data_IF_102648480682
#
_entry.id   IF_102648480682
#
_cell.length_a   1.000
_cell.length_b   1.000
_cell.length_c   1.000
_cell.angle_alpha   90.00
_cell.angle_beta   90.00
_cell.angle_gamma   90.00
#
_symmetry.space_group_name_H-M   'P 1'
#
loop_
_entity.id
_entity.type
_entity.pdbx_description
1 polymer ?
#
# COMPACT_ATOMS: atom_id res chain seq x y z
N UNK A 1 9.23 8.45 -33.71
CA UNK A 1 9.65 7.29 -32.52
C UNK A 1 9.56 7.81 -31.04
N UNK A 2 7.82 7.84 -30.71
CA UNK A 2 7.99 8.19 -29.28
C UNK A 2 7.73 6.88 -28.00
N UNK A 3 8.90 7.12 -27.57
CA UNK A 3 9.04 6.29 -26.13
C UNK A 3 8.00 6.28 -25.62
N UNK A 4 7.30 5.34 -25.35
CA UNK A 4 6.22 4.91 -24.57
C UNK A 4 6.62 5.96 -23.09
N UNK A 5 5.42 6.53 -22.97
CA UNK A 5 5.77 7.20 -21.58
C UNK A 5 5.31 6.84 -20.44
N UNK A 6 6.69 6.52 -19.37
CA UNK A 6 6.43 5.76 -18.24
C UNK A 6 4.85 6.20 -16.89
N UNK A 7 3.99 5.63 -18.05
CA UNK A 7 2.61 6.20 -16.78
C UNK A 7 2.10 5.59 -15.61
N UNK A 8 2.92 4.99 -14.68
CA UNK A 8 2.36 3.82 -14.57
C UNK A 8 3.25 4.60 -12.67
N UNK A 9 2.51 4.46 -12.24
CA UNK A 9 3.18 4.67 -10.39
C UNK A 9 3.27 3.15 -10.12
N UNK A 10 4.33 3.11 -9.42
CA UNK A 10 5.16 1.70 -9.15
C UNK A 10 5.32 1.91 -7.16
N UNK A 11 4.97 1.17 -6.81
CA UNK A 11 4.97 1.04 -5.22
C UNK A 11 5.68 -0.19 -4.97
N UNK A 12 6.64 -0.28 -3.91
CA UNK A 12 7.34 -0.74 -3.06
C UNK A 12 7.36 -1.15 -1.52
N UNK A 13 6.84 -2.20 -0.92
CA UNK A 13 6.97 -2.30 0.23
C UNK A 13 8.54 -2.76 0.65
N UNK A 14 8.95 -2.98 1.76
CA UNK A 14 10.19 -2.79 1.92
C UNK A 14 10.12 -3.16 3.86
N UNK A 15 10.53 -4.63 4.04
CA UNK A 15 10.28 -5.24 5.44
C UNK A 15 11.52 -3.95 6.49
N UNK A 16 12.36 -3.71 6.23
CA UNK A 16 12.70 -2.40 7.08
C UNK A 16 12.91 -0.88 6.73
N UNK A 17 12.31 -0.50 5.54
CA UNK A 17 12.34 0.77 5.09
C UNK A 17 10.95 0.99 4.72
N UNK A 18 10.21 0.91 5.21
CA UNK A 18 8.60 1.60 4.89
C UNK A 18 8.01 1.23 3.55
N UNK A 19 7.53 1.90 2.94
CA UNK A 19 6.51 2.09 2.43
C UNK A 19 7.20 3.55 1.06
N UNK A 20 7.60 3.11 -0.30
CA UNK A 20 7.87 4.13 -1.61
C UNK A 20 7.25 3.69 -2.78
N UNK A 21 7.05 5.20 -2.99
CA UNK A 21 6.26 5.01 -4.41
C UNK A 21 7.09 6.00 -5.75
N UNK A 22 7.35 4.90 -6.89
CA UNK A 22 7.72 6.09 -7.80
C UNK A 22 6.53 6.23 -8.72
N UNK A 23 6.41 7.91 -9.01
CA UNK A 23 5.61 8.24 -9.86
C UNK A 23 5.91 8.28 -11.29
N UNK A 24 4.69 8.20 -12.46
CA UNK A 24 5.00 8.50 -13.52
C UNK A 24 6.14 9.75 -13.99
N UNK A 25 7.20 9.08 -14.98
CA UNK A 25 7.96 10.15 -15.36
C UNK A 25 9.01 10.44 -13.78
N UNK A 26 8.70 10.04 -13.06
CA UNK A 26 9.91 10.20 -11.77
C UNK A 26 10.69 10.05 -11.94
N UNK A 27 12.29 10.53 -11.57
CA UNK A 27 13.78 9.57 -11.21
C UNK A 27 13.56 9.12 -9.84
N UNK A 28 13.30 9.20 -9.25
CA UNK A 28 13.10 8.91 -7.80
C UNK A 28 12.16 8.30 -7.20
N UNK A 29 12.67 7.35 -5.55
CA UNK A 29 11.50 7.09 -5.10
C UNK A 29 11.10 8.20 -3.92
N UNK A 30 9.57 8.24 -3.76
CA UNK A 30 9.08 9.19 -2.45
C UNK A 30 8.62 7.80 -1.69
N UNK A 31 8.91 8.27 -0.11
CA UNK A 31 8.89 7.29 1.19
C UNK A 31 7.08 7.84 1.33
N UNK A 32 6.55 6.79 1.77
CA UNK A 32 4.91 6.95 1.94
C UNK A 32 4.94 6.71 3.80
N UNK A 33 5.57 7.46 4.75
CA UNK A 33 5.28 7.01 5.80
C UNK A 33 4.12 7.51 7.18
N UNK A 34 4.01 8.88 5.73
CA UNK A 34 2.76 9.69 7.23
C UNK A 34 1.72 8.63 7.84
N UNK A 35 1.47 8.97 9.08
CA UNK A 35 0.17 8.10 9.34
C UNK A 35 0.76 6.28 9.54
N UNK A 36 1.44 5.93 9.62
CA UNK A 36 2.14 4.30 9.88
C UNK A 36 3.08 4.86 11.02
N UNK A 37 3.06 3.44 11.75
CA UNK A 37 4.17 3.46 13.31
C UNK A 37 5.59 3.85 12.97
N UNK A 38 6.54 4.02 13.59
CA UNK A 38 7.46 4.47 13.44
C UNK A 38 8.52 2.69 12.89
N UNK A 39 9.63 2.99 12.05
CA UNK A 39 10.14 1.77 11.10
C UNK A 39 9.09 1.32 11.16
N UNK A 40 8.36 1.23 9.88
CA UNK A 40 7.23 -0.01 9.56
C UNK A 40 7.54 -0.57 8.42
N UNK A 41 7.61 -1.72 8.95
CA UNK A 41 7.48 -3.06 8.63
C UNK A 41 6.62 -3.71 7.66
N UNK A 42 6.91 -3.45 6.33
CA UNK A 42 5.75 -3.66 5.04
C UNK A 42 5.50 -4.93 4.76
N UNK A 43 4.43 -5.73 5.07
CA UNK A 43 4.66 -6.76 4.64
C UNK A 43 3.72 -7.45 3.17
N UNK A 44 2.91 -6.67 3.44
CA UNK A 44 1.87 -6.85 1.70
C UNK A 44 1.37 -5.56 1.78
N UNK A 45 0.83 -5.25 0.66
CA UNK A 45 0.36 -4.19 -0.30
C UNK A 45 -0.35 -4.78 -1.65
N UNK A 46 -1.59 -4.37 -1.66
CA UNK A 46 -2.15 -3.99 -2.80
C UNK A 46 -3.32 -2.98 -2.99
N UNK A 47 -3.56 -2.44 -4.20
CA UNK A 47 -4.31 -1.70 -4.85
C UNK A 47 -5.40 -1.90 -4.77
N UNK A 48 -6.33 -0.81 -4.58
CA UNK A 48 -7.50 -0.83 -4.72
C UNK A 48 -8.36 -1.58 -6.15
N UNK A 49 -8.65 -2.36 -7.20
CA UNK A 49 -8.70 -2.58 -8.20
C UNK A 49 -9.81 -1.28 -9.32
N UNK A 50 -10.84 -0.66 -8.84
CA UNK A 50 -11.75 -0.13 -9.64
C UNK A 50 -11.50 1.69 -8.80
N UNK A 51 -9.94 1.50 -8.22
CA UNK A 51 -10.13 2.59 -7.67
C UNK A 51 -8.48 3.09 -7.17
N UNK A 52 -7.33 3.73 -7.75
CA UNK A 52 -6.37 3.68 -7.75
C UNK A 52 -5.79 4.70 -6.64
N UNK A 53 -6.31 5.09 -6.16
CA UNK A 53 -6.06 6.44 -4.99
C UNK A 53 -6.26 5.41 -3.96
N UNK A 54 -6.89 4.37 -3.43
CA UNK A 54 -7.33 3.55 -2.66
C UNK A 54 -6.38 2.30 -2.61
N UNK A 55 -5.39 2.46 -1.54
CA UNK A 55 -3.93 1.33 -1.05
C UNK A 55 -4.57 0.97 -0.06
N UNK A 56 -3.82 -0.24 -0.03
CA UNK A 56 -4.12 -0.89 1.54
C UNK A 56 -2.58 -1.82 1.81
N UNK A 57 -2.00 -2.02 2.94
CA UNK A 57 -0.37 -2.35 3.33
C UNK A 57 -0.99 -3.19 4.60
N UNK A 58 0.00 -3.97 5.05
CA UNK A 58 0.09 -4.67 5.95
C UNK A 58 1.16 -4.08 6.73
N UNK A 59 1.29 -3.40 8.01
CA UNK A 59 2.75 -3.32 9.04
C UNK A 59 2.61 -4.53 10.08
N UNK A 60 3.47 -4.35 10.83
CA UNK A 60 3.81 -4.93 11.94
C UNK A 60 2.67 -4.91 13.19
N UNK A 61 1.98 -3.51 13.14
CA UNK A 61 0.88 -2.84 13.71
C UNK A 61 -0.74 -3.46 13.40
N UNK A 62 -0.42 -4.09 12.12
CA UNK A 62 -2.20 -4.63 11.30
C UNK A 62 -1.85 -3.80 10.57
N UNK A 63 -2.94 -3.75 9.50
CA UNK A 63 -3.33 -3.30 8.47
C UNK A 63 -4.07 -1.87 8.19
N UNK A 64 -3.47 -0.92 6.93
CA UNK A 64 -3.64 0.42 7.01
C UNK A 64 -3.97 0.49 5.50
N UNK A 65 -5.14 1.86 5.58
CA UNK A 65 -5.44 2.42 4.09
C UNK A 65 -5.20 3.80 4.05
N UNK A 66 -4.96 3.84 3.39
CA UNK A 66 -4.27 5.33 2.20
C UNK A 66 -5.74 5.63 1.21
N UNK A 67 -6.08 6.71 0.98
CA UNK A 67 -7.54 7.02 -0.44
C UNK A 67 -6.58 8.25 -0.98
N UNK A 68 -5.33 8.57 -0.73
CA UNK A 68 -4.78 9.06 -1.36
C UNK A 68 -3.06 9.05 -1.70
N UNK A 69 -3.46 7.76 -2.90
CA UNK A 69 -2.26 6.86 -3.79
C UNK A 69 -0.93 6.80 -2.33
N UNK A 70 -1.32 6.68 -0.89
CA UNK A 70 -0.42 6.57 0.26
C UNK A 70 0.35 7.68 0.44
N UNK A 71 -0.16 8.77 0.33
CA UNK A 71 0.37 10.11 0.62
C UNK A 71 -0.13 10.34 1.94
N UNK A 72 -0.92 9.51 2.98
CA UNK A 72 -1.49 9.59 4.41
C UNK A 72 -2.15 7.81 4.57
N UNK A 73 -1.78 7.44 5.93
CA UNK A 73 -2.46 6.18 6.07
C UNK A 73 -3.72 6.66 7.41
N UNK A 74 -4.23 5.79 7.48
CA UNK A 74 -5.10 5.26 8.37
C UNK A 74 -5.29 3.97 8.85
N UNK A 75 -4.62 3.61 9.88
CA UNK A 75 -4.66 1.88 10.80
C UNK A 75 -6.21 1.56 10.51
N UNK A 76 -6.68 0.27 10.18
CA UNK A 76 -7.89 -0.44 10.69
C UNK A 76 -8.05 -0.71 11.56
N UNK A 77 -9.20 -0.47 11.76
CA UNK A 77 -9.75 -1.46 13.24
C UNK A 77 -9.50 -3.16 13.42
N UNK A 78 -8.47 -3.47 13.70
CA UNK A 78 -7.69 -4.51 14.08
C UNK A 78 -7.15 -4.63 15.21
N UNK A 79 -7.35 -5.77 16.08
CA UNK A 79 -7.06 -6.03 17.02
C UNK A 79 -5.36 -6.27 17.41
N UNK A 80 -5.08 -5.01 18.46
CA UNK A 80 -3.42 -4.73 18.81
C UNK A 80 -2.29 -5.97 18.71
N UNK A 81 -3.05 -6.93 19.54
CA UNK A 81 -2.95 -8.49 19.35
C UNK A 81 -2.73 -9.02 18.13
N UNK A 82 -3.05 -8.67 17.56
CA UNK A 82 -3.52 -9.75 16.13
C UNK A 82 -2.06 -9.96 15.21
N UNK A 83 -1.93 -10.60 14.42
CA UNK A 83 -0.89 -11.12 13.67
C UNK A 83 -0.82 -9.93 12.54
N UNK A 84 0.25 -9.32 12.11
CA UNK A 84 0.43 -8.63 11.03
C UNK A 84 -0.22 -9.31 9.59
N UNK A 85 -0.64 -8.76 8.71
CA UNK A 85 -1.04 -9.51 7.87
C UNK A 85 0.09 -9.29 6.06
N UNK A 86 0.12 -10.43 5.81
CA UNK A 86 1.06 -10.54 4.72
C UNK A 86 0.56 -10.48 3.61
N UNK A 87 -0.58 -11.17 3.29
CA UNK A 87 -1.41 -11.16 2.11
C UNK A 87 -2.17 -10.67 2.02
N UNK A 88 -2.82 -9.52 0.96
CA UNK A 88 -3.95 -9.03 0.46
C UNK A 88 -4.67 -9.49 -0.78
N UNK A 89 -6.00 -9.72 -0.72
CA UNK A 89 -6.76 -10.34 -1.96
C UNK A 89 -8.21 -10.02 -2.39
N UNK A 90 -8.35 -8.72 -2.48
CA UNK A 90 -9.89 -8.54 -3.21
C UNK A 90 -10.40 -9.99 -3.64
N UNK A 91 -12.19 -10.38 -3.66
CA UNK A 91 -12.38 -11.18 -3.84
C UNK A 91 -12.83 -11.10 -5.32
N UNK A 92 -12.40 -11.80 -6.15
CA UNK A 92 -12.69 -11.89 -7.74
C UNK A 92 -14.33 -11.15 -7.74
N UNK A 93 -14.20 -10.06 -8.88
CA UNK A 93 -15.60 -9.83 -9.00
C UNK A 93 -16.10 -8.70 -8.43
N UNK A 94 -15.59 -8.69 -7.46
CA UNK A 94 -16.64 -8.07 -6.01
C UNK A 94 -15.36 -7.51 -4.87
N UNK A 95 -14.71 -6.18 -5.67
CA UNK A 95 -13.85 -5.61 -4.82
C UNK A 95 -14.67 -5.11 -3.30
N UNK A 96 -15.58 -4.83 -3.20
CA UNK A 96 -16.52 -4.61 -1.43
C UNK A 96 -15.97 -5.83 -0.33
N UNK A 97 -15.40 -6.78 -1.05
CA UNK A 97 -14.81 -8.01 0.16
C UNK A 97 -12.87 -8.23 -0.68
N UNK A 98 -12.36 -8.24 0.81
CA UNK A 98 -11.06 -8.14 1.04
C UNK A 98 -10.52 -9.53 1.96
N UNK A 99 -9.66 -10.14 1.57
CA UNK A 99 -9.06 -11.51 2.73
C UNK A 99 -7.70 -10.56 2.81
N UNK A 100 -7.62 -10.87 4.06
CA UNK A 100 -6.22 -10.79 4.68
C UNK A 100 -5.65 -12.39 5.19
N UNK A 101 -4.29 -12.69 5.03
CA UNK A 101 -3.83 -13.44 5.74
C UNK A 101 -2.24 -13.21 5.51
#
# INVERSE_FOLDING_TARGET
MTTGSNNTYVYAGAETSGIYRLSPGASQWEELTKGLPADPMVCGLIIHPDDPEVIYTGTQDGPYRSTDRGASWERLDYPKTGAPPWTFMFRPGDPTVMYLG
#
